data_IF_418599583457
#
_entry.id   IF_418599583457
#
_cell.length_a   1.000
_cell.length_b   1.000
_cell.length_c   1.000
_cell.angle_alpha   90.00
_cell.angle_beta   90.00
_cell.angle_gamma   90.00
#
_symmetry.space_group_name_H-M   'P 1'
#
loop_
_entity.id
_entity.type
_entity.pdbx_description
1 polymer ?
#
# COMPACT_ATOMS: atom_id res chain seq x y z
N UNK A 1 -12.09 9.82 22.41
CA UNK A 1 -11.50 8.71 21.45
C UNK A 1 -11.00 9.51 20.08
N UNK A 2 -9.69 9.55 19.79
CA UNK A 2 -9.62 9.53 17.97
C UNK A 2 -9.22 8.62 17.79
N UNK A 3 -9.58 8.58 16.48
CA UNK A 3 -9.45 7.16 15.53
C UNK A 3 -8.68 7.88 13.99
N UNK A 4 -7.50 7.16 14.39
CA UNK A 4 -6.49 7.38 13.18
C UNK A 4 -6.74 6.98 11.81
N UNK A 5 -6.56 7.56 10.99
CA UNK A 5 -6.47 6.96 9.22
C UNK A 5 -5.25 7.22 8.56
N UNK A 6 -4.56 6.01 8.49
CA UNK A 6 -3.67 5.99 7.96
C UNK A 6 -3.61 5.67 6.64
N UNK A 7 -3.02 6.58 5.39
CA UNK A 7 -3.09 6.21 3.77
C UNK A 7 -1.99 7.17 3.32
N UNK A 8 -1.93 6.78 2.10
CA UNK A 8 -1.06 7.66 0.92
C UNK A 8 -1.62 7.50 -0.38
N UNK A 9 -1.14 8.79 -0.49
CA UNK A 9 -1.60 8.88 -2.31
C UNK A 9 -1.10 8.06 -3.31
N UNK A 10 0.27 8.23 -2.90
CA UNK A 10 0.85 6.77 -4.08
C UNK A 10 0.87 5.36 -3.54
N UNK A 11 0.16 5.22 -2.96
CA UNK A 11 -0.81 3.80 -2.47
C UNK A 11 -1.22 3.58 -4.36
N UNK A 12 -2.06 4.75 -4.36
CA UNK A 12 -3.48 4.48 -6.03
C UNK A 12 -1.87 4.67 -7.17
N UNK A 13 -0.63 4.60 -6.97
CA UNK A 13 0.07 4.41 -8.26
C UNK A 13 0.08 2.93 -8.46
N UNK A 14 -0.24 2.04 -7.67
CA UNK A 14 -0.47 0.37 -7.78
C UNK A 14 -1.74 0.23 -8.89
N UNK A 15 -1.08 0.48 -10.52
CA UNK A 15 -2.20 -0.16 -11.38
C UNK A 15 -2.48 -1.13 -12.01
N UNK A 16 -2.83 -2.40 -11.55
CA UNK A 16 -2.51 -3.76 -12.37
C UNK A 16 -3.37 -3.46 -13.60
N UNK A 17 -3.56 -2.81 -14.27
CA UNK A 17 -4.31 -2.60 -15.46
C UNK A 17 -5.51 -2.64 -15.79
N UNK A 18 -6.16 -2.08 -17.42
CA UNK A 18 -7.70 -2.06 -17.30
C UNK A 18 -8.23 -3.28 -16.81
N UNK A 19 -9.42 -3.32 -16.03
CA UNK A 19 -10.08 -4.68 -16.37
C UNK A 19 -9.86 -5.78 -14.91
N UNK A 20 -9.09 -5.20 -14.22
CA UNK A 20 -8.40 -5.81 -13.03
C UNK A 20 -9.04 -5.51 -12.23
N UNK A 21 -9.75 -6.30 -10.93
CA UNK A 21 -10.69 -5.66 -9.83
C UNK A 21 -10.07 -5.38 -9.14
N UNK A 22 -8.31 -5.51 -8.70
CA UNK A 22 -7.40 -4.74 -8.08
C UNK A 22 -7.33 -3.35 -8.61
N UNK A 23 -8.15 -2.31 -8.30
CA UNK A 23 -7.63 -1.19 -9.25
C UNK A 23 -7.56 0.28 -8.43
N UNK A 24 -7.10 1.12 -8.59
CA UNK A 24 -6.52 2.79 -7.86
C UNK A 24 -8.08 3.04 -7.26
N UNK A 25 -8.95 3.09 -7.70
CA UNK A 25 -10.70 3.55 -7.06
C UNK A 25 -11.12 2.63 -6.15
N UNK A 26 -10.73 1.95 -6.04
CA UNK A 26 -10.87 1.22 -4.87
C UNK A 26 -10.93 2.14 -3.32
N UNK A 27 -9.56 2.18 -3.41
CA UNK A 27 -9.04 3.37 -2.44
C UNK A 27 -9.37 4.75 -2.60
N UNK A 28 -9.46 5.36 -3.51
CA UNK A 28 -9.98 6.41 -3.60
C UNK A 28 -11.80 6.53 -3.02
N UNK A 29 -12.83 5.49 -3.38
CA UNK A 29 -13.91 5.03 -3.24
C UNK A 29 -14.37 5.20 -1.55
N UNK A 30 -13.26 4.11 -1.04
CA UNK A 30 -13.19 4.32 0.61
C UNK A 30 -13.07 5.30 1.02
N UNK A 31 -12.00 6.25 0.77
CA UNK A 31 -11.68 7.64 0.99
C UNK A 31 -12.65 8.68 1.03
N UNK A 32 -13.14 8.63 -0.07
CA UNK A 32 -14.61 9.62 -0.65
C UNK A 32 -15.68 9.30 0.48
N UNK A 33 -15.87 7.93 0.58
CA UNK A 33 -17.29 7.31 1.86
C UNK A 33 -16.93 7.82 2.95
N UNK A 34 -15.47 8.07 3.49
CA UNK A 34 -15.01 8.37 5.23
C UNK A 34 -15.37 9.81 5.28
N UNK A 35 -15.05 10.62 3.92
CA UNK A 35 -14.94 12.18 3.92
C UNK A 35 -16.61 12.49 3.66
N UNK A 36 -17.41 11.67 3.40
CA UNK A 36 -18.59 11.74 3.10
C UNK A 36 -19.38 12.07 4.32
N UNK A 37 -19.10 10.61 4.96
CA UNK A 37 -19.27 10.31 6.46
C UNK A 37 -19.31 11.23 7.31
N UNK A 38 -18.38 12.39 7.02
CA UNK A 38 -18.24 13.50 8.07
C UNK A 38 -17.66 12.84 9.50
N UNK A 39 -16.95 11.91 8.93
CA UNK A 39 -16.10 11.21 10.61
C UNK A 39 -15.10 11.92 10.98
N UNK A 40 -14.86 12.87 12.03
CA UNK A 40 -13.64 13.46 12.57
C UNK A 40 -12.57 12.33 12.77
N UNK A 41 -11.73 12.05 11.83
CA UNK A 41 -10.66 11.45 11.63
C UNK A 41 -9.30 11.82 11.69
N UNK A 42 -8.25 11.32 12.78
CA UNK A 42 -7.10 11.70 12.42
C UNK A 42 -6.14 11.61 11.49
N UNK A 43 -6.19 12.09 10.25
CA UNK A 43 -5.23 11.77 8.94
C UNK A 43 -4.67 11.80 8.95
N UNK A 44 -3.30 10.78 8.54
CA UNK A 44 -1.65 10.48 9.16
C UNK A 44 -1.15 9.74 7.63
N UNK A 45 -0.31 10.26 7.85
CA UNK A 45 0.38 9.86 6.18
C UNK A 45 1.39 8.35 6.60
N UNK A 46 1.33 7.67 6.08
CA UNK A 46 1.67 6.05 6.35
C UNK A 46 3.01 6.43 5.58
N UNK A 47 4.04 5.63 6.66
CA UNK A 47 5.62 5.92 6.22
C UNK A 47 5.51 4.68 5.08
N UNK A 48 6.85 4.32 4.15
CA UNK A 48 7.36 3.09 3.80
C UNK A 48 8.22 2.19 4.57
N UNK A 49 7.15 0.80 4.44
CA UNK A 49 7.45 -0.06 5.31
C UNK A 49 9.28 -0.20 5.66
N UNK A 50 10.27 -0.60 6.22
CA UNK A 50 11.82 -0.53 6.26
C UNK A 50 12.01 -2.47 5.92
N UNK A 51 13.34 -2.23 4.81
CA UNK A 51 13.31 -3.36 4.79
C UNK A 51 13.43 -4.81 5.61
N UNK A 52 14.11 -4.34 6.81
CA UNK A 52 13.95 -5.08 8.02
C UNK A 52 12.34 -5.79 8.22
N UNK A 53 11.90 -4.43 8.25
CA UNK A 53 10.15 -4.71 8.93
C UNK A 53 9.41 -5.92 7.61
N UNK A 54 10.08 -6.12 6.46
CA UNK A 54 9.81 -6.99 5.89
C UNK A 54 10.16 -8.40 6.25
N UNK A 55 11.26 -7.97 6.17
CA UNK A 55 12.16 -9.63 6.59
C UNK A 55 11.70 -10.39 7.65
N UNK A 56 10.88 -9.80 8.91
CA UNK A 56 10.58 -10.23 9.76
C UNK A 56 9.46 -11.23 9.43
N UNK A 57 8.94 -11.30 8.42
CA UNK A 57 7.68 -11.59 8.12
C UNK A 57 8.06 -12.99 6.74
N UNK A 58 8.94 -11.96 5.85
CA UNK A 58 9.31 -12.79 4.43
C UNK A 58 10.69 -13.39 4.81
N UNK A 59 10.80 -14.45 3.95
CA UNK A 59 12.67 -14.47 3.32
C UNK A 59 13.03 -13.07 2.70
N UNK A 60 14.37 -13.14 2.60
CA UNK A 60 15.64 -11.89 2.58
C UNK A 60 15.34 -12.38 0.55
N UNK A 61 15.87 -13.45 0.41
CA UNK A 61 15.44 -13.40 -1.30
C UNK A 61 14.12 -13.09 -1.73
N UNK A 62 12.99 -13.43 -0.93
CA UNK A 62 11.73 -13.11 -1.71
C UNK A 62 11.44 -11.42 -1.44
N UNK A 63 12.07 -11.06 -0.29
CA UNK A 63 11.81 -9.23 -0.40
C UNK A 63 12.72 -8.60 -1.66
N UNK A 64 14.19 -8.87 -1.69
CA UNK A 64 15.07 -8.72 -2.62
C UNK A 64 14.06 -8.77 -4.03
N UNK A 65 13.62 -10.07 -4.39
CA UNK A 65 12.86 -10.38 -5.67
C UNK A 65 11.68 -9.17 -6.02
N UNK A 66 10.93 -8.90 -4.57
CA UNK A 66 9.94 -8.20 -5.18
C UNK A 66 10.53 -6.26 -4.64
N UNK A 67 11.35 -6.44 -4.70
CA UNK A 67 11.97 -4.69 -4.44
C UNK A 67 12.71 -4.49 -5.88
N UNK A 68 12.92 -5.78 -6.40
CA UNK A 68 13.69 -5.52 -7.58
C UNK A 68 12.76 -5.49 -9.30
N UNK A 69 11.01 -5.97 -8.82
CA UNK A 69 10.14 -6.53 -9.48
C UNK A 69 9.62 -5.63 -10.01
N UNK A 70 9.73 -4.43 -9.84
CA UNK A 70 9.20 -3.29 -10.21
C UNK A 70 9.30 -2.93 -11.90
N UNK A 71 8.32 -2.82 -13.12
CA UNK A 71 8.69 -2.33 -13.72
C UNK A 71 8.96 -1.24 -14.02
N UNK A 72 9.82 -0.38 -14.69
CA UNK A 72 10.30 1.18 -15.32
C UNK A 72 8.46 2.06 -15.70
N UNK A 73 8.22 0.57 -16.92
CA UNK A 73 7.12 1.30 -17.69
C UNK A 73 6.55 0.10 -17.87
N UNK A 74 5.25 0.01 -18.19
CA UNK A 74 3.70 -0.86 -18.38
C UNK A 74 3.96 -1.44 -16.95
N UNK A 75 3.53 -2.93 -17.39
CA UNK A 75 2.86 -3.51 -16.69
C UNK A 75 4.12 -5.12 -16.64
N UNK A 76 4.11 -5.56 -15.52
CA UNK A 76 4.92 -6.90 -15.45
C UNK A 76 4.38 -8.23 -14.68
N UNK A 77 3.93 -9.25 -15.08
CA UNK A 77 3.19 -10.29 -14.22
C UNK A 77 3.90 -10.84 -13.47
N UNK A 78 3.60 -11.22 -12.13
CA UNK A 78 4.58 -11.63 -10.98
C UNK A 78 4.09 -13.55 -11.10
N UNK A 79 2.65 -13.45 -11.34
CA UNK A 79 1.77 -14.79 -11.02
C UNK A 79 0.53 -14.69 -12.03
N UNK A 80 -0.60 -15.75 -11.67
CA UNK A 80 -1.72 -15.88 -12.44
C UNK A 80 -2.72 -14.51 -12.51
N UNK A 81 -2.90 -13.73 -11.50
CA UNK A 81 -3.54 -13.00 -10.69
C UNK A 81 -2.93 -11.96 -10.24
N UNK A 82 -2.05 -11.47 -10.15
CA UNK A 82 -0.72 -10.79 -9.61
C UNK A 82 -0.09 -10.17 -10.30
N UNK A 83 -0.43 -8.45 -11.00
CA UNK A 83 0.05 -7.85 -11.78
C UNK A 83 1.15 -6.68 -11.09
N UNK A 84 2.83 -5.92 -11.35
CA UNK A 84 3.13 -4.82 -10.72
C UNK A 84 2.73 -3.90 -12.03
N UNK A 85 2.83 -2.86 -11.43
CA UNK A 85 2.99 -1.36 -12.45
C UNK A 85 3.96 -0.37 -11.92
N UNK A 86 4.89 0.49 -12.46
CA UNK A 86 5.67 1.25 -11.98
C UNK A 86 5.77 1.60 -10.51
N UNK A 87 4.36 1.96 -10.21
CA UNK A 87 4.72 2.46 -8.47
C UNK A 87 4.17 1.13 -7.74
N UNK A 88 4.07 0.24 -7.94
CA UNK A 88 3.33 -1.06 -7.15
C UNK A 88 4.44 -1.30 -5.89
N UNK A 89 5.34 -1.29 -6.13
CA UNK A 89 6.67 -1.93 -5.01
C UNK A 89 6.71 -0.85 -4.04
N UNK A 90 6.15 0.43 -4.55
CA UNK A 90 6.55 1.57 -3.55
C UNK A 90 5.29 1.82 -3.05
N UNK A 91 3.47 1.26 -3.34
CA UNK A 91 2.54 1.15 -2.98
C UNK A 91 2.52 -0.30 -1.88
N UNK A 92 2.77 -1.36 -2.38
CA UNK A 92 2.96 -1.99 -1.40
C UNK A 92 4.11 -1.87 0.25
N UNK A 93 5.10 -1.08 0.51
CA UNK A 93 6.14 -0.50 1.01
C UNK A 93 4.82 -0.05 1.78
N UNK A 94 3.97 1.04 1.05
CA UNK A 94 3.46 2.46 1.97
C UNK A 94 2.39 1.28 2.96
N UNK A 95 1.82 0.20 1.99
CA UNK A 95 0.49 -0.62 2.74
C UNK A 95 0.78 -1.08 3.60
N UNK A 96 2.02 -1.78 4.04
CA UNK A 96 2.76 -2.30 5.27
C UNK A 96 3.03 -1.40 5.96
N UNK A 97 3.30 -0.15 5.66
CA UNK A 97 4.26 0.43 6.59
C UNK A 97 2.74 1.22 7.60
N UNK A 98 1.88 1.39 6.70
CA UNK A 98 0.48 1.95 7.04
C UNK A 98 -0.19 1.27 8.57
N UNK A 99 0.44 -0.33 8.36
CA UNK A 99 -0.70 -1.28 9.28
C UNK A 99 0.82 -1.07 10.51
N UNK A 100 2.02 -0.94 10.18
CA UNK A 100 3.19 -0.91 11.74
C UNK A 100 2.82 0.46 12.08
N UNK A 101 2.67 1.58 10.99
CA UNK A 101 2.45 3.02 11.80
C UNK A 101 1.29 2.68 12.70
N UNK A 102 -0.04 2.21 12.31
CA UNK A 102 -1.34 2.20 13.11
C UNK A 102 -1.07 1.31 14.20
N UNK A 103 -0.05 0.21 14.33
CA UNK A 103 -0.08 -0.52 15.45
C UNK A 103 0.91 -0.06 16.39
N UNK A 104 1.92 0.84 16.20
CA UNK A 104 2.40 1.81 17.14
C UNK A 104 2.03 2.97 17.32
N UNK A 105 1.20 3.63 16.88
CA UNK A 105 0.10 4.20 17.30
C UNK A 105 -0.48 4.15 18.50
N UNK A 106 -1.43 2.58 18.66
CA UNK A 106 -1.88 2.37 19.34
C UNK A 106 -1.29 1.91 20.37
N UNK A 107 -0.14 1.08 20.57
CA UNK A 107 0.52 -0.01 21.29
C UNK A 107 1.74 0.69 21.54
N UNK A 108 1.88 2.18 21.48
CA UNK A 108 3.19 2.61 22.32
C UNK A 108 2.28 3.45 23.10
#
# INVERSE_FOLDING_TARGET
>A
MSVALFTHPDMAEHAPGVGHPERPERLAAVLAALDDAGLSLDRRAATEAEVADLERVHPTDYVARILNASPSTGLAQLDADTVLSPGSVRAARLAAGAVIDAVRAVAG
#
